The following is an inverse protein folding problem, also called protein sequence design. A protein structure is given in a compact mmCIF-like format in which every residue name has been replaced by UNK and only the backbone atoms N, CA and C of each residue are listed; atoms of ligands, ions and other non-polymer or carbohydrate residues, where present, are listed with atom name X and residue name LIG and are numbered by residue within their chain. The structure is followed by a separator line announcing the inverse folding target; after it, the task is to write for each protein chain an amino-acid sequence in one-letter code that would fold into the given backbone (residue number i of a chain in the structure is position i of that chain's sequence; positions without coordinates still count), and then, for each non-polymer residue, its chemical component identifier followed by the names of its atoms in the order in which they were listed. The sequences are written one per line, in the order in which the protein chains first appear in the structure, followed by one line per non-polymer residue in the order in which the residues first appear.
data_IF_966131051093
#
_entry.id   IF_966131051093
#
_cell.length_a   1.000
_cell.length_b   1.000
_cell.length_c   1.000
_cell.angle_alpha   90.00
_cell.angle_beta   90.00
_cell.angle_gamma   90.00
#
_symmetry.space_group_name_H-M   'P 1'
#
loop_
_entity.id
_entity.type
_entity.pdbx_description
1 polymer ?
#
# COMPACT_ATOMS: atom_id res chain seq x y z
N UNK A 1 0.17 2.97 6.77
CA UNK A 1 1.05 2.90 6.09
C UNK A 1 2.00 2.06 5.17
N UNK A 2 2.45 2.02 4.92
CA UNK A 2 3.02 1.01 3.55
C UNK A 2 3.88 -0.10 4.64
N UNK A 3 3.71 -1.41 5.05
CA UNK A 3 4.80 -2.05 5.87
C UNK A 3 5.71 -2.48 4.87
N UNK A 4 7.10 -2.40 5.37
CA UNK A 4 8.21 -2.59 4.25
C UNK A 4 8.22 -4.37 4.41
N UNK A 5 8.06 -5.19 5.36
CA UNK A 5 8.16 -6.56 5.27
C UNK A 5 6.52 -6.58 4.27
N UNK A 6 5.83 -6.65 4.17
CA UNK A 6 4.59 -6.65 3.51
C UNK A 6 4.62 -6.95 2.25
N UNK A 7 5.34 -5.38 2.12
CA UNK A 7 5.75 -4.85 0.55
C UNK A 7 6.68 -5.89 -0.11
N UNK A 8 7.97 -6.49 0.50
CA UNK A 8 8.96 -7.07 -0.14
C UNK A 8 8.36 -8.85 -0.08
N UNK A 9 7.18 -9.37 1.14
CA UNK A 9 6.67 -10.34 0.75
C UNK A 9 5.72 -10.39 -0.31
N UNK A 10 5.20 -9.04 -0.66
CA UNK A 10 4.17 -9.55 -1.86
C UNK A 10 4.75 -9.09 -2.87
N UNK A 11 6.02 -8.47 -3.46
CA UNK A 11 7.26 -8.65 -4.52
C UNK A 11 7.63 -9.89 -4.78
N UNK A 12 7.94 -10.81 -3.71
CA UNK A 12 8.40 -12.23 -4.03
C UNK A 12 7.15 -12.96 -4.68
N UNK A 13 6.46 -13.06 -3.90
CA UNK A 13 4.65 -13.34 -4.76
C UNK A 13 4.40 -12.86 -6.12
N UNK A 14 4.69 -11.86 -6.45
CA UNK A 14 4.90 -11.32 -7.61
C UNK A 14 5.74 -11.45 -8.71
N UNK A 15 6.55 -12.39 -8.15
CA UNK A 15 8.14 -13.27 -8.99
C UNK A 15 8.68 -12.03 -8.90
N UNK A 16 9.04 -11.31 -8.17
CA UNK A 16 10.30 -10.28 -7.98
C UNK A 16 11.35 -10.43 -6.87
N UNK A 17 12.36 -11.51 -8.08
CA UNK A 17 13.28 -11.77 -6.70
C UNK A 17 14.81 -11.61 -7.26
N UNK A 18 15.38 -12.77 -6.08
CA UNK A 18 17.10 -12.37 -6.49
C UNK A 18 17.48 -10.59 -6.19
N UNK A 19 18.41 -10.66 -7.44
CA UNK A 19 18.98 -9.09 -7.55
C UNK A 19 17.96 -7.62 -7.20
N UNK A 20 17.06 -7.78 -7.81
CA UNK A 20 15.56 -7.02 -8.13
C UNK A 20 15.31 -6.88 -6.72
N UNK A 21 14.79 -8.00 -6.30
CA UNK A 21 14.11 -7.70 -4.76
C UNK A 21 15.39 -7.31 -3.95
N UNK A 22 16.15 -7.53 -3.80
CA UNK A 22 17.35 -6.75 -2.83
C UNK A 22 17.91 -5.35 -3.27
N UNK A 23 17.42 -4.91 -4.85
CA UNK A 23 16.86 -3.53 -4.93
C UNK A 23 16.28 -2.65 -4.13
N UNK A 24 14.86 -3.57 -3.99
CA UNK A 24 13.96 -2.85 -3.64
C UNK A 24 14.14 -2.82 -2.25
N UNK A 25 14.36 -3.70 -1.74
CA UNK A 25 15.26 -3.66 -0.07
C UNK A 25 15.73 -2.30 0.10
N UNK A 26 16.93 -2.30 -0.64
CA UNK A 26 17.86 -1.48 -0.18
C UNK A 26 17.58 0.07 -0.60
N UNK A 27 16.14 -0.03 -1.30
CA UNK A 27 16.00 1.28 -1.65
C UNK A 27 14.78 1.72 -0.84
N UNK A 28 13.76 0.59 -0.06
CA UNK A 28 13.18 1.48 1.16
C UNK A 28 13.88 1.04 2.40
N UNK A 29 14.35 0.02 2.86
CA UNK A 29 15.08 -0.04 4.32
C UNK A 29 16.46 1.39 4.58
N UNK A 30 16.42 1.67 5.97
CA UNK A 30 18.04 2.55 6.69
C UNK A 30 17.09 4.02 5.94
N UNK A 31 16.20 4.37 5.15
CA UNK A 31 15.43 5.96 4.67
C UNK A 31 15.50 6.77 5.74
N UNK A 32 16.33 7.93 5.61
CA UNK A 32 16.18 8.99 6.94
C UNK A 32 15.76 10.35 6.40
N UNK A 33 14.74 10.63 6.80
CA UNK A 33 14.16 11.89 6.46
C UNK A 33 14.15 13.17 7.32
N UNK A 34 14.14 14.26 6.38
CA UNK A 34 14.45 15.66 7.51
C UNK A 34 13.30 16.74 7.04
N UNK A 35 12.88 17.14 7.94
CA UNK A 35 11.82 18.63 7.68
C UNK A 35 12.37 19.82 7.68
N UNK A 36 12.68 20.48 6.27
CA UNK A 36 13.03 22.11 6.60
C UNK A 36 11.68 22.68 6.54
N UNK A 37 11.54 24.09 7.05
CA UNK A 37 10.61 25.12 7.08
C UNK A 37 11.77 26.74 7.05
N UNK A 38 12.05 27.14 6.12
CA UNK A 38 12.84 28.34 5.62
C UNK A 38 14.43 27.58 5.99
N UNK A 39 14.98 28.51 7.18
CA UNK A 39 16.36 28.48 7.68
C UNK A 39 16.16 27.18 8.23
N UNK A 40 15.12 26.57 9.13
CA UNK A 40 15.22 25.72 10.19
C UNK A 40 15.20 24.11 9.63
N UNK A 41 16.07 23.27 10.71
CA UNK A 41 16.05 21.73 9.81
C UNK A 41 15.44 21.30 11.06
N UNK A 42 15.20 19.99 11.13
CA UNK A 42 14.14 18.96 12.01
C UNK A 42 16.08 18.20 11.69
N UNK A 43 16.21 17.35 13.00
CA UNK A 43 16.48 15.98 13.01
C UNK A 43 16.32 15.15 11.84
N UNK A 44 17.37 14.40 11.61
CA UNK A 44 16.78 13.29 10.76
C UNK A 44 16.21 11.87 11.73
N UNK A 45 15.05 12.11 10.67
CA UNK A 45 14.64 10.55 11.73
C UNK A 45 14.41 9.48 10.69
N UNK A 46 14.09 8.35 11.28
CA UNK A 46 14.66 6.76 10.56
C UNK A 46 12.79 6.23 10.09
N UNK A 47 12.70 5.87 8.97
CA UNK A 47 11.45 5.74 8.49
C UNK A 47 11.64 3.99 8.24
N UNK A 48 10.67 3.95 9.01
CA UNK A 48 10.43 2.27 9.70
C UNK A 48 8.98 1.74 8.39
N UNK A 49 8.39 2.62 7.89
CA UNK A 49 7.20 2.25 6.96
C UNK A 49 7.32 3.57 6.12
N UNK A 50 6.33 3.07 4.95
CA UNK A 50 6.71 4.34 3.76
C UNK A 50 7.35 3.35 2.77
N UNK A 51 6.88 4.43 1.47
CA UNK A 51 7.61 4.87 0.15
C UNK A 51 8.57 5.81 0.48
N UNK A 52 9.61 6.31 -0.27
CA UNK A 52 9.95 7.74 -0.42
C UNK A 52 9.14 8.79 -1.26
N UNK A 53 8.47 9.48 -0.73
CA UNK A 53 7.62 10.32 -1.16
C UNK A 53 8.41 11.19 -2.07
N UNK A 54 8.12 11.68 -3.81
CA UNK A 54 8.63 12.66 -4.69
C UNK A 54 10.19 11.65 -5.29
N UNK A 55 9.90 10.49 -5.15
CA UNK A 55 10.90 9.57 -5.84
C UNK A 55 10.02 8.78 -6.97
N UNK A 56 11.02 8.34 -7.73
CA UNK A 56 10.39 7.81 -9.15
C UNK A 56 9.93 6.56 -8.78
N UNK A 57 10.52 5.88 -7.97
CA UNK A 57 10.09 4.05 -7.27
C UNK A 57 8.66 4.42 -6.02
N UNK A 58 8.73 5.47 -5.65
CA UNK A 58 7.41 5.51 -4.52
C UNK A 58 6.54 4.89 -5.40
N UNK A 59 5.79 5.67 -6.05
CA UNK A 59 4.52 5.17 -6.67
C UNK A 59 4.42 4.34 -7.28
N UNK A 60 5.52 3.60 -7.82
CA UNK A 60 5.32 1.87 -8.18
C UNK A 60 5.21 1.22 -7.30
N UNK A 61 6.15 0.87 -6.02
CA UNK A 61 6.61 0.47 -4.84
C UNK A 61 5.16 0.53 -4.50
N UNK A 62 4.01 1.82 -3.96
CA UNK A 62 2.97 1.59 -4.08
C UNK A 62 1.88 1.03 -4.00
N UNK A 63 1.71 1.14 -5.56
CA UNK A 63 0.83 0.28 -6.68
C UNK A 63 0.74 -0.89 -6.73
N UNK A 64 1.99 -1.52 -6.39
CA UNK A 64 2.44 -2.95 -6.35
C UNK A 64 1.71 -3.40 -4.96
N UNK A 65 2.04 -2.90 -3.98
CA UNK A 65 1.31 -3.25 -2.30
C UNK A 65 0.22 -3.20 -2.32
N UNK A 66 -0.78 -2.07 -3.09
CA UNK A 66 -2.21 -1.65 -3.19
C UNK A 66 -3.20 -2.99 -3.69
N UNK A 67 -2.02 -3.68 -4.57
CA UNK A 67 -2.84 -4.69 -5.92
C UNK A 67 -2.99 -6.12 -4.85
N UNK A 68 -2.31 -6.09 -3.79
CA UNK A 68 -2.73 -7.40 -2.64
C UNK A 68 -4.13 -6.94 -2.47
N UNK A 69 -4.84 -6.21 -2.35
CA UNK A 69 -6.25 -5.70 -2.35
C UNK A 69 -7.24 -7.31 -2.97
N UNK A 70 -6.66 -7.43 -4.47
CA UNK A 70 -7.33 -8.29 -4.82
C UNK A 70 -7.21 -9.67 -4.09
N UNK A 71 -6.58 -10.34 -3.42
CA UNK A 71 -6.57 -11.36 -2.80
C UNK A 71 -7.42 -11.15 -1.59
N UNK A 72 -7.73 -10.05 -1.27
CA UNK A 72 -9.03 -9.72 -0.64
C UNK A 72 -10.38 -10.70 -1.43
N UNK A 73 -10.97 -11.98 -0.28
CA UNK A 73 -12.29 -12.27 -1.54
C UNK A 73 -13.32 -11.19 -0.82
N UNK A 74 -13.20 -10.21 -1.54
CA UNK A 74 -15.09 -9.58 -1.20
C UNK A 74 -16.10 -9.71 -1.94
N UNK A 75 -17.47 -9.72 -1.90
CA UNK A 75 -17.52 -9.63 -2.58
C UNK A 75 -18.14 -8.32 -3.73
N UNK A 76 -17.90 -7.58 -3.14
CA UNK A 76 -17.78 -6.00 -4.10
C UNK A 76 -17.14 -6.41 -5.50
N UNK A 77 -17.74 -5.48 -6.66
CA UNK A 77 -17.04 -5.14 -7.51
C UNK A 77 -15.99 -3.49 -6.92
N UNK A 78 -14.80 -3.82 -7.62
CA UNK A 78 -13.98 -2.78 -6.72
C UNK A 78 -13.12 -2.06 -8.29
N UNK A 79 -12.97 -0.46 -7.43
CA UNK A 79 -11.57 0.14 -8.45
C UNK A 79 -11.17 0.60 -7.64
N UNK A 80 -9.94 0.99 -7.61
CA UNK A 80 -8.74 1.23 -6.82
C UNK A 80 -7.99 2.37 -8.19
N UNK A 81 -7.73 3.27 -7.04
CA UNK A 81 -6.82 4.48 -8.14
C UNK A 81 -5.94 4.92 -7.21
N UNK A 82 -4.13 4.60 -7.03
CA UNK A 82 -3.59 5.74 -6.13
C UNK A 82 -4.07 5.10 -4.65
N UNK A 83 -4.49 5.64 -3.98
CA UNK A 83 -5.08 5.78 -2.12
C UNK A 83 -6.50 5.99 -2.43
N UNK A 84 -7.31 5.77 -3.05
CA UNK A 84 -8.36 5.73 -3.55
C UNK A 84 -9.15 4.78 -3.84
N UNK A 85 -9.58 3.82 -2.79
CA UNK A 85 -10.20 2.37 -3.04
C UNK A 85 -12.13 2.52 -2.85
N UNK A 86 -12.62 2.28 -4.61
CA UNK A 86 -14.01 2.07 -4.43
C UNK A 86 -14.74 0.95 -3.80
N UNK A 87 -15.55 0.49 -3.48
CA UNK A 87 -16.27 -0.89 -3.85
C UNK A 87 -17.67 -0.67 -4.43
N UNK A 88 -18.07 -1.21 -4.93
CA UNK A 88 -19.30 -1.40 -5.16
C UNK A 88 -20.06 -2.38 -5.14
N UNK A 89 -21.44 -2.45 -4.32
CA UNK A 89 -22.08 -3.64 -4.34
C UNK A 89 -23.75 -3.46 -4.71
N UNK A 90 -24.56 -4.48 -4.73
CA UNK A 90 -25.38 -4.25 -5.65
C UNK A 90 -26.32 -5.34 -4.58
N UNK A 91 -27.94 -5.56 -4.40
CA UNK A 91 -28.57 -6.47 -3.36
C UNK A 91 -30.00 -5.90 -4.01
N UNK A 92 -30.63 -6.67 -3.68
CA UNK A 92 -32.52 -6.59 -3.94
C UNK A 92 -33.27 -5.31 -2.96
N UNK A 93 -32.56 -5.85 -1.68
CA UNK A 93 -32.46 -4.98 -0.40
C UNK A 93 -32.02 -4.05 0.29
N UNK A 94 -32.37 -3.05 1.10
CA UNK A 94 -30.93 -2.40 2.14
C UNK A 94 -30.08 -3.47 2.92
N UNK A 95 -31.37 -4.38 3.84
CA UNK A 95 -30.79 -5.17 4.63
C UNK A 95 -30.14 -5.89 4.23
N UNK A 96 -29.98 -6.59 3.11
CA UNK A 96 -29.51 -7.50 2.31
C UNK A 96 -28.06 -6.74 2.08
N UNK A 97 -27.75 -5.56 1.45
CA UNK A 97 -26.29 -4.84 1.32
C UNK A 97 -25.82 -4.31 2.66
N UNK A 98 -26.28 -3.88 4.01
CA UNK A 98 -25.72 -4.01 4.90
C UNK A 98 -24.95 -5.28 4.93
N UNK A 99 -25.61 -5.92 5.06
CA UNK A 99 -25.09 -7.22 5.45
C UNK A 99 -24.15 -7.99 4.64
N UNK A 100 -23.86 -7.87 3.38
CA UNK A 100 -22.95 -7.73 2.45
C UNK A 100 -21.63 -7.31 2.78
N UNK A 101 -21.52 -6.08 3.06
CA UNK A 101 -20.94 -4.69 3.28
C UNK A 101 -20.06 -5.01 4.57
N UNK A 102 -21.06 -5.43 5.92
CA UNK A 102 -20.95 -5.61 6.92
C UNK A 102 -19.40 -6.57 7.22
N UNK A 103 -20.10 -7.82 6.48
CA UNK A 103 -19.23 -9.25 6.28
C UNK A 103 -18.02 -8.90 5.73
N UNK A 104 -17.94 -8.30 4.16
CA UNK A 104 -16.60 -8.14 3.70
C UNK A 104 -15.83 -6.89 4.78
N UNK A 105 -16.07 -6.13 4.73
CA UNK A 105 -15.49 -5.20 5.75
C UNK A 105 -14.69 -5.52 6.80
N UNK A 106 -14.96 -6.99 7.82
CA UNK A 106 -15.10 -7.40 8.53
C UNK A 106 -13.94 -8.25 8.48
N UNK A 107 -13.53 -9.00 7.57
CA UNK A 107 -11.82 -9.62 6.99
C UNK A 107 -10.54 -8.60 7.41
#
# INVERSE_FOLDING_TARGET
MVDHKLLLETLDELGIRGLALDLFKSYIYDRKVTMRNGSTKSSALNMQTGVPQGSILGPLLYLLFINNIRNVNLSAEYTVYADDTSLIYSGMTSKELENKINRDLAK
#
